data_IF_570264324562
#
_entry.id   IF_570264324562
#
_cell.length_a   1.000
_cell.length_b   1.000
_cell.length_c   1.000
_cell.angle_alpha   90.00
_cell.angle_beta   90.00
_cell.angle_gamma   90.00
#
_symmetry.space_group_name_H-M   'P 1'
#
loop_
_entity.id
_entity.type
_entity.pdbx_description
1 polymer ?
#
# COMPACT_ATOMS: atom_id res chain seq x y z
N UNK A 1 33.26 -22.77 -17.17
CA UNK A 1 32.25 -21.60 -16.21
C UNK A 1 31.27 -23.02 -16.40
N UNK A 2 30.70 -23.25 -15.98
CA UNK A 2 29.43 -24.24 -15.76
C UNK A 2 27.99 -23.42 -15.80
N UNK A 3 27.41 -23.44 -16.88
CA UNK A 3 26.59 -22.67 -16.96
C UNK A 3 25.13 -23.41 -16.84
N UNK A 4 25.14 -24.68 -16.31
CA UNK A 4 24.35 -24.86 -15.34
C UNK A 4 24.28 -24.70 -14.03
N UNK A 5 24.99 -24.15 -13.36
CA UNK A 5 25.17 -23.50 -11.42
C UNK A 5 24.60 -22.23 -12.02
N UNK A 6 24.51 -21.19 -12.94
CA UNK A 6 24.12 -19.86 -12.76
C UNK A 6 22.49 -19.97 -13.31
N UNK A 7 22.25 -20.83 -13.77
CA UNK A 7 20.90 -21.06 -14.11
C UNK A 7 19.88 -21.61 -13.25
N UNK A 8 20.90 -22.61 -12.32
CA UNK A 8 19.78 -22.69 -10.74
C UNK A 8 19.91 -21.50 -9.94
N UNK A 9 21.03 -20.82 -9.79
CA UNK A 9 21.53 -19.97 -8.82
C UNK A 9 19.77 -18.30 -9.30
N UNK A 10 19.80 -18.62 -10.53
CA UNK A 10 19.00 -17.37 -10.86
C UNK A 10 17.45 -18.14 -10.89
N UNK A 11 16.76 -19.03 -10.69
CA UNK A 11 15.65 -20.09 -10.54
C UNK A 11 15.51 -20.18 -9.05
N UNK A 12 16.09 -20.14 -8.16
CA UNK A 12 16.53 -20.14 -6.72
C UNK A 12 16.23 -18.60 -5.80
N UNK A 13 16.71 -17.68 -7.03
CA UNK A 13 16.93 -16.32 -6.61
C UNK A 13 14.92 -15.71 -7.22
N UNK A 14 14.54 -16.42 -7.70
CA UNK A 14 12.89 -16.08 -8.06
C UNK A 14 12.25 -16.73 -7.09
N UNK A 15 12.57 -18.31 -6.88
CA UNK A 15 11.67 -19.23 -6.33
C UNK A 15 11.87 -18.63 -4.64
N UNK A 16 12.98 -17.95 -4.28
CA UNK A 16 12.88 -17.54 -3.17
C UNK A 16 11.70 -16.23 -2.79
N UNK A 17 11.98 -15.14 -4.06
CA UNK A 17 11.04 -14.00 -4.15
C UNK A 17 9.69 -14.13 -4.13
N UNK A 18 8.75 -15.22 -4.69
CA UNK A 18 7.38 -15.55 -5.12
C UNK A 18 7.03 -16.58 -3.53
N UNK A 19 7.49 -16.88 -2.66
CA UNK A 19 6.64 -16.85 -1.56
C UNK A 19 5.33 -16.94 -1.54
N UNK A 20 4.67 -17.95 -1.69
CA UNK A 20 3.37 -18.16 -1.34
C UNK A 20 2.46 -17.10 -0.61
N UNK A 21 1.55 -16.19 -0.93
CA UNK A 21 0.94 -15.91 0.30
C UNK A 21 0.49 -16.43 1.81
N UNK A 22 0.75 -16.40 2.63
CA UNK A 22 -0.26 -16.87 3.91
C UNK A 22 -1.46 -16.75 3.54
N UNK A 23 -2.35 -17.54 3.83
CA UNK A 23 -4.04 -17.46 3.82
C UNK A 23 -4.63 -16.85 5.22
N UNK A 24 -5.63 -15.91 4.95
CA UNK A 24 -6.58 -15.15 6.19
C UNK A 24 -5.33 -14.76 7.14
N UNK A 25 -3.81 -14.16 6.59
CA UNK A 25 -3.16 -13.39 7.15
C UNK A 25 -3.55 -11.58 7.01
N UNK A 26 -3.98 -11.38 8.00
CA UNK A 26 -4.43 -9.64 8.51
C UNK A 26 -3.53 -9.41 9.21
N UNK A 27 -2.91 -8.72 9.22
CA UNK A 27 -1.66 -7.79 9.56
C UNK A 27 -1.81 -6.71 10.58
N UNK A 28 -2.38 -5.90 9.47
CA UNK A 28 -2.71 -4.80 10.04
C UNK A 28 -4.29 -4.30 10.79
N UNK A 29 -4.73 -5.76 11.37
CA UNK A 29 -6.53 -5.56 12.22
C UNK A 29 -5.77 -4.65 13.30
N UNK A 30 -6.88 -3.77 13.55
CA UNK A 30 -6.79 -3.65 15.18
C UNK A 30 -7.57 -4.80 15.96
N UNK A 31 -6.37 -5.35 16.74
CA UNK A 31 -7.10 -6.73 17.47
C UNK A 31 -7.72 -6.28 18.44
N UNK A 32 -7.71 -5.38 19.10
CA UNK A 32 -8.67 -4.64 20.54
C UNK A 32 -9.69 -3.24 20.10
N UNK A 33 -9.17 -2.93 19.17
CA UNK A 33 -10.70 -2.14 19.34
C UNK A 33 -9.44 -0.46 19.38
N UNK A 34 -8.27 -0.30 19.87
CA UNK A 34 -8.01 0.76 20.40
C UNK A 34 -7.32 1.27 19.02
N UNK A 35 -7.66 2.69 19.25
CA UNK A 35 -6.86 3.37 17.92
C UNK A 35 -5.45 3.58 18.65
N UNK A 36 -4.38 2.73 17.87
CA UNK A 36 -2.96 3.00 18.20
C UNK A 36 -2.44 4.02 17.41
N UNK A 37 -2.78 4.93 17.00
CA UNK A 37 -2.76 6.45 15.84
C UNK A 37 -2.34 7.03 17.41
N UNK A 38 -3.06 7.36 18.53
CA UNK A 38 -2.60 7.93 19.38
C UNK A 38 -1.69 8.03 20.06
N UNK A 39 -0.87 8.86 20.57
CA UNK A 39 0.17 9.27 21.28
C UNK A 39 1.49 8.73 21.42
N UNK A 40 1.95 8.34 19.63
CA UNK A 40 2.95 7.66 19.77
C UNK A 40 4.48 8.64 19.45
N UNK A 41 5.01 8.64 20.55
CA UNK A 41 6.51 9.08 20.49
C UNK A 41 7.80 7.81 20.07
N UNK A 42 8.20 7.91 19.34
CA UNK A 42 9.23 6.58 18.56
C UNK A 42 10.41 6.96 17.54
N UNK A 43 11.39 5.96 17.21
CA UNK A 43 12.35 5.95 16.82
C UNK A 43 12.21 6.63 15.33
N UNK A 44 10.99 5.72 14.71
CA UNK A 44 10.33 5.71 13.46
C UNK A 44 10.18 7.30 13.16
N UNK A 45 10.04 7.96 11.76
CA UNK A 45 9.97 9.18 11.64
C UNK A 45 8.67 8.87 10.56
N UNK A 46 7.92 10.14 10.40
CA UNK A 46 7.20 10.43 8.82
C UNK A 46 7.97 10.33 8.28
N UNK A 47 7.67 10.40 6.73
CA UNK A 47 8.49 10.47 5.92
C UNK A 47 8.94 12.09 5.70
N UNK A 48 10.26 12.46 5.02
CA UNK A 48 10.56 13.45 4.90
C UNK A 48 10.21 15.07 4.43
N UNK A 49 9.38 15.66 5.37
CA UNK A 49 8.38 16.86 5.73
C UNK A 49 9.13 17.68 6.08
N UNK A 50 9.16 18.98 5.60
CA UNK A 50 9.87 20.34 6.68
C UNK A 50 8.97 20.61 6.90
N UNK A 51 7.50 21.04 6.61
CA UNK A 51 6.44 21.14 6.89
C UNK A 51 5.78 20.75 8.54
N UNK A 52 6.17 19.41 8.11
CA UNK A 52 5.83 17.85 9.51
C UNK A 52 6.86 18.96 10.46
N UNK A 53 8.00 18.70 10.28
CA UNK A 53 8.99 18.75 11.33
C UNK A 53 9.61 20.36 11.46
N UNK A 54 8.76 20.96 11.06
CA UNK A 54 8.81 22.69 11.26
C UNK A 54 7.54 22.84 12.50
N UNK A 55 6.70 22.99 12.11
CA UNK A 55 5.13 23.13 12.35
C UNK A 55 4.33 21.73 13.12
N UNK A 56 4.32 20.46 12.75
CA UNK A 56 3.59 19.72 13.04
C UNK A 56 4.38 18.73 13.90
N UNK A 57 5.56 18.41 14.41
CA UNK A 57 5.65 18.29 15.42
C UNK A 57 5.72 16.70 14.63
N UNK A 58 5.97 16.32 13.48
CA UNK A 58 5.78 15.16 12.83
C UNK A 58 4.60 14.78 12.74
N UNK A 59 3.15 15.05 12.91
CA UNK A 59 1.93 14.46 13.19
C UNK A 59 1.33 15.22 12.16
N UNK A 60 1.15 13.95 11.20
CA UNK A 60 0.01 14.71 9.98
C UNK A 60 -1.73 15.24 10.51
N UNK A 61 -1.38 15.16 11.70
CA UNK A 61 -3.04 16.43 11.83
C UNK A 61 -2.95 17.95 11.58
N UNK A 62 -1.32 18.53 11.35
CA UNK A 62 -1.83 19.25 10.38
C UNK A 62 -2.28 19.19 9.17
N UNK A 63 -2.37 18.23 8.27
CA UNK A 63 -2.61 18.35 6.70
C UNK A 63 -3.84 17.90 6.98
N UNK A 64 -4.93 17.42 8.27
CA UNK A 64 -6.02 16.81 8.17
C UNK A 64 -6.53 18.45 8.55
N UNK A 65 -5.57 19.49 9.10
CA UNK A 65 -6.73 20.80 9.49
C UNK A 65 -6.53 21.26 7.77
N UNK A 66 -5.57 21.32 7.54
CA UNK A 66 -5.24 21.88 6.05
C UNK A 66 -6.85 21.21 5.28
N UNK A 67 -6.93 20.13 5.16
CA UNK A 67 -8.13 19.29 4.69
C UNK A 67 -9.95 19.70 5.28
N UNK A 68 -9.72 20.01 6.16
CA UNK A 68 -10.94 20.85 6.76
C UNK A 68 -11.26 21.94 6.44
N UNK A 69 -10.41 22.37 5.46
CA UNK A 69 -10.86 24.06 4.30
C UNK A 69 -11.73 23.39 3.39
N UNK A 70 -12.70 23.60 3.19
CA UNK A 70 -13.83 23.70 2.29
C UNK A 70 -13.10 24.10 0.47
N UNK A 71 -12.43 24.19 0.60
CA UNK A 71 -12.01 24.42 -1.00
C UNK A 71 -10.49 23.85 -1.15
N UNK A 72 -10.02 23.39 -0.06
CA UNK A 72 -8.86 22.48 -0.24
C UNK A 72 -9.61 21.07 -0.51
N UNK A 73 -10.45 21.16 0.21
CA UNK A 73 -11.10 19.69 0.60
C UNK A 73 -11.90 19.74 -1.16
N UNK A 74 -12.64 20.52 -1.57
CA UNK A 74 -13.39 20.21 -3.14
C UNK A 74 -12.54 19.52 -4.20
N UNK A 75 -11.11 20.86 -4.13
CA UNK A 75 -9.96 20.76 -4.87
C UNK A 75 -9.92 19.31 -4.92
N UNK A 76 -9.38 18.51 -3.93
CA UNK A 76 -8.80 17.18 -3.52
C UNK A 76 -10.00 16.01 -4.06
N UNK A 77 -11.20 16.49 -4.05
CA UNK A 77 -12.50 15.52 -3.81
C UNK A 77 -12.47 15.38 -6.12
N UNK A 78 -12.40 17.25 -6.31
CA UNK A 78 -12.50 16.86 -7.79
C UNK A 78 -11.18 16.38 -8.32
N UNK A 79 -9.86 16.32 -8.07
CA UNK A 79 -9.19 15.78 -8.79
C UNK A 79 -9.26 14.15 -8.43
N UNK A 80 -9.70 13.60 -7.73
CA UNK A 80 -10.54 11.87 -7.34
C UNK A 80 -11.25 11.64 -8.28
N UNK A 81 -12.11 12.62 -8.10
CA UNK A 81 -13.61 12.21 -9.02
C UNK A 81 -13.06 12.22 -10.46
N UNK A 82 -12.63 13.05 -10.74
CA UNK A 82 -11.79 13.03 -12.55
C UNK A 82 -10.67 11.79 -12.98
N UNK A 83 -9.67 11.03 -11.19
CA UNK A 83 -9.04 10.12 -11.79
C UNK A 83 -10.12 8.80 -12.03
N UNK A 84 -11.35 9.10 -10.51
CA UNK A 84 -12.04 7.98 -10.98
C UNK A 84 -13.21 7.57 -12.34
N UNK A 85 -13.41 8.30 -12.73
CA UNK A 85 -14.59 8.47 -13.99
C UNK A 85 -13.15 8.31 -14.99
N UNK A 86 -11.99 7.81 -15.02
CA UNK A 86 -11.66 7.42 -15.82
C UNK A 86 -11.64 5.78 -16.02
N UNK A 87 -11.91 5.46 -17.34
CA UNK A 87 -12.11 4.05 -17.13
C UNK A 87 -10.45 3.19 -17.02
N UNK A 88 -10.34 2.30 -16.43
CA UNK A 88 -9.23 1.38 -15.85
C UNK A 88 -9.36 -0.10 -17.16
N UNK A 89 -8.24 -0.32 -17.43
CA UNK A 89 -8.72 -1.45 -18.67
C UNK A 89 -7.33 -2.29 -17.86
N UNK A 90 -7.65 -3.92 -18.35
CA UNK A 90 -6.59 -5.23 -18.28
C UNK A 90 -6.70 -5.54 -19.76
N UNK A 91 -5.61 -5.71 -19.84
CA UNK A 91 -5.38 -6.40 -21.40
C UNK A 91 -4.64 -7.70 -21.27
N UNK A 92 -4.80 -8.50 -22.18
CA UNK A 92 -3.71 -9.13 -22.09
C UNK A 92 -2.15 -9.14 -22.45
N UNK A 93 -1.15 -10.04 -22.04
CA UNK A 93 0.23 -9.68 -22.60
C UNK A 93 0.43 -10.34 -23.76
N UNK A 94 -0.05 -11.51 -24.03
CA UNK A 94 -0.51 -11.91 -25.35
C UNK A 94 -1.66 -12.11 -25.90
N UNK A 95 -2.16 -12.74 -26.80
CA UNK A 95 -3.14 -13.59 -27.63
C UNK A 95 -3.13 -15.08 -27.21
N UNK A 96 -2.11 -15.76 -26.44
CA UNK A 96 -2.64 -16.91 -25.92
C UNK A 96 -3.20 -17.19 -24.58
N UNK A 97 -3.76 -18.45 -24.63
CA UNK A 97 -5.03 -19.15 -23.93
C UNK A 97 -4.89 -18.32 -22.77
N UNK A 98 -3.96 -18.39 -22.24
CA UNK A 98 -3.21 -17.92 -20.81
C UNK A 98 -3.59 -17.15 -20.32
N UNK A 99 -2.76 -16.26 -21.28
CA UNK A 99 -2.93 -14.56 -20.17
C UNK A 99 -4.34 -14.17 -20.58
N UNK A 100 -4.69 -14.54 -22.02
CA UNK A 100 -6.73 -14.12 -21.77
C UNK A 100 -7.29 -14.53 -20.15
N UNK A 101 -6.79 -15.88 -20.30
CA UNK A 101 -7.77 -16.10 -18.88
C UNK A 101 -7.02 -15.33 -17.83
N UNK A 102 -5.62 -15.19 -17.66
CA UNK A 102 -5.22 -14.41 -16.59
C UNK A 102 -6.10 -13.12 -16.55
N UNK A 103 -6.15 -12.50 -17.97
CA UNK A 103 -6.72 -11.02 -18.04
C UNK A 103 -8.06 -11.01 -17.31
N UNK A 104 -8.88 -11.45 -17.92
CA UNK A 104 -10.18 -12.00 -17.45
C UNK A 104 -10.45 -12.17 -15.94
N UNK A 105 -9.62 -13.36 -15.54
CA UNK A 105 -9.61 -12.89 -13.86
C UNK A 105 -9.21 -11.85 -13.29
N UNK A 106 -8.05 -11.53 -13.36
CA UNK A 106 -7.60 -10.27 -12.93
C UNK A 106 -8.86 -8.88 -12.74
N UNK A 107 -9.84 -8.34 -14.31
CA UNK A 107 -10.77 -7.80 -14.22
C UNK A 107 -11.86 -8.48 -13.74
N UNK A 108 -12.47 -9.20 -13.68
CA UNK A 108 -13.02 -10.07 -12.91
C UNK A 108 -12.87 -9.94 -11.05
N UNK A 109 -11.86 -9.89 -10.45
CA UNK A 109 -11.36 -9.73 -9.51
C UNK A 109 -11.35 -8.27 -8.78
N UNK A 110 -10.53 -7.35 -9.85
CA UNK A 110 -11.12 -5.92 -9.42
C UNK A 110 -12.32 -5.32 -9.55
N UNK A 111 -13.25 -5.87 -9.84
CA UNK A 111 -14.88 -5.58 -9.75
C UNK A 111 -15.05 -5.94 -8.46
N UNK A 112 -15.01 -6.81 -8.58
CA UNK A 112 -15.35 -7.58 -7.07
C UNK A 112 -14.72 -6.89 -6.01
N UNK A 113 -13.47 -6.51 -5.52
CA UNK A 113 -13.02 -5.81 -4.48
C UNK A 113 -13.25 -4.45 -4.44
N UNK A 114 -13.83 -3.58 -6.05
CA UNK A 114 -14.52 -2.33 -5.52
C UNK A 114 -13.18 -1.49 -6.06
N UNK A 115 -12.22 -1.55 -7.06
CA UNK A 115 -11.13 -1.36 -7.38
C UNK A 115 -10.79 0.43 -7.09
N UNK A 116 -11.82 0.92 -8.14
CA UNK A 116 -12.41 2.58 -7.94
C UNK A 116 -12.60 3.20 -6.52
N UNK A 117 -12.88 2.37 -5.85
CA UNK A 117 -13.52 2.59 -4.14
C UNK A 117 -11.78 2.85 -3.70
N UNK A 118 -11.08 1.71 -4.06
CA UNK A 118 -9.61 1.87 -3.36
C UNK A 118 -8.63 2.62 -3.96
N UNK A 119 -8.68 2.98 -5.12
CA UNK A 119 -7.81 4.08 -5.99
C UNK A 119 -8.54 5.43 -5.33
N UNK A 120 -9.88 5.48 -5.31
CA UNK A 120 -10.27 6.78 -4.80
C UNK A 120 -10.10 7.00 -2.98
N UNK A 121 -9.79 5.80 -2.10
CA UNK A 121 -8.93 5.77 -0.96
C UNK A 121 -7.49 6.05 -1.29
N UNK A 122 -6.78 5.00 -2.00
CA UNK A 122 -5.06 5.39 -2.22
C UNK A 122 -5.23 6.74 -2.61
N UNK A 123 -6.05 7.56 -3.57
CA UNK A 123 -5.44 8.98 -4.35
C UNK A 123 -5.06 9.99 -3.11
N UNK A 124 -5.76 9.51 -1.80
CA UNK A 124 -5.03 10.85 -0.35
C UNK A 124 -3.49 11.12 -0.44
N UNK A 125 -3.15 9.53 -0.98
CA UNK A 125 -1.77 9.56 -0.93
C UNK A 125 -1.11 10.72 -1.60
N UNK A 126 -1.63 11.02 -2.84
CA UNK A 126 -1.03 12.36 -3.43
C UNK A 126 -1.17 14.09 -2.38
N UNK A 127 -2.47 13.91 -1.62
CA UNK A 127 -2.07 14.90 -0.08
C UNK A 127 -1.39 14.75 0.73
N UNK A 128 -1.05 13.60 1.24
CA UNK A 128 -0.29 12.98 2.33
C UNK A 128 1.09 12.72 1.99
N UNK A 129 1.50 12.45 0.89
CA UNK A 129 2.76 12.31 0.07
C UNK A 129 2.79 10.31 0.37
N UNK A 130 1.86 10.22 1.04
CA UNK A 130 2.03 8.24 0.59
C UNK A 130 0.75 7.93 1.43
N UNK A 131 0.13 6.49 0.39
CA UNK A 131 -0.79 5.78 1.38
C UNK A 131 -0.27 4.29 1.14
N UNK A 132 -1.02 3.79 2.01
CA UNK A 132 -0.77 1.67 2.35
C UNK A 132 -2.17 1.37 2.11
N UNK A 133 -1.88 0.62 1.30
CA UNK A 133 -2.93 -1.16 1.59
C UNK A 133 -2.52 -2.33 1.77
N UNK A 134 -3.11 -3.31 2.79
CA UNK A 134 -3.10 -4.39 3.26
C UNK A 134 -3.73 -5.36 1.92
N UNK A 135 -3.44 -6.55 1.66
CA UNK A 135 -3.79 -7.51 0.53
C UNK A 135 -4.06 -8.63 1.78
N UNK A 136 -5.22 -9.10 1.83
CA UNK A 136 -5.65 -9.97 2.95
C UNK A 136 -6.00 -11.09 1.94
N UNK A 137 -5.10 -11.77 1.44
CA UNK A 137 -4.83 -13.54 1.08
C UNK A 137 -6.15 -13.92 1.60
N UNK A 138 -7.14 -14.94 0.38
CA UNK A 138 -7.82 -16.10 0.45
C UNK A 138 -7.66 -16.93 -0.44
N UNK A 139 -8.50 -18.33 -0.68
CA UNK A 139 -8.35 -18.84 -1.70
C UNK A 139 -9.86 -19.07 -2.47
N UNK A 140 -10.34 -18.75 -3.64
CA UNK A 140 -11.64 -18.88 -3.94
C UNK A 140 -11.24 -20.04 -5.33
N UNK A 141 -12.19 -20.98 -5.46
CA UNK A 141 -12.21 -21.49 -6.72
C UNK A 141 -10.55 -22.07 -7.16
N UNK A 142 -9.80 -22.67 -5.95
CA UNK A 142 -8.55 -22.65 -6.41
C UNK A 142 -7.70 -21.56 -6.90
N UNK A 143 -8.52 -20.95 -6.61
CA UNK A 143 -6.87 -19.44 -7.19
C UNK A 143 -7.13 -18.38 -5.76
N UNK A 144 -5.67 -17.90 -6.17
CA UNK A 144 -5.52 -17.10 -4.63
C UNK A 144 -6.25 -15.68 -5.39
N UNK A 145 -7.01 -15.17 -4.40
CA UNK A 145 -7.37 -13.79 -4.34
C UNK A 145 -7.38 -13.04 -3.07
N UNK A 146 -7.26 -11.43 -3.25
CA UNK A 146 -7.35 -10.68 -2.06
C UNK A 146 -8.09 -9.61 -1.80
N UNK A 147 -8.49 -9.08 -0.54
CA UNK A 147 -9.02 -8.22 -0.24
C UNK A 147 -7.80 -7.21 -0.48
N UNK A 148 -8.63 -5.76 -0.89
CA UNK A 148 -7.74 -4.76 -0.89
C UNK A 148 -8.02 -3.84 0.26
N UNK A 149 -7.37 -3.81 1.88
CA UNK A 149 -7.65 -2.58 3.03
C UNK A 149 -7.49 -1.17 3.04
N UNK A 150 -7.39 -0.41 2.57
CA UNK A 150 -6.92 0.89 2.86
C UNK A 150 -6.73 1.13 3.95
N UNK A 151 -5.22 1.11 4.26
CA UNK A 151 -5.23 1.60 5.94
C UNK A 151 -4.61 2.95 6.61
N UNK A 152 -5.67 2.74 7.74
CA UNK A 152 -4.83 4.77 8.11
C UNK A 152 -3.25 4.86 8.07
N UNK A 153 -2.69 5.74 7.71
CA UNK A 153 -1.41 6.34 7.20
C UNK A 153 -1.01 6.28 8.41
N UNK A 154 -1.50 6.90 9.62
CA UNK A 154 -1.24 7.00 10.89
C UNK A 154 -0.19 5.80 11.87
N UNK A 155 -1.13 4.54 11.24
CA UNK A 155 -0.29 3.68 12.16
C UNK A 155 1.32 3.31 11.50
N UNK A 156 1.44 3.96 10.32
CA UNK A 156 2.72 3.18 9.46
C UNK A 156 3.97 4.86 9.72
N UNK A 157 4.87 4.01 9.84
CA UNK A 157 6.19 5.22 9.79
C UNK A 157 7.38 4.56 8.81
N UNK A 158 8.48 5.43 8.66
CA UNK A 158 9.37 5.13 7.85
C UNK A 158 10.94 5.16 8.73
N UNK A 159 11.46 3.75 8.37
CA UNK A 159 13.20 3.74 9.06
C UNK A 159 13.61 4.93 7.99
N UNK A 160 15.29 5.47 8.32
CA UNK A 160 15.84 5.97 8.11
C UNK A 160 16.63 5.48 6.48
N UNK A 161 15.95 4.81 5.90
CA UNK A 161 16.17 3.96 4.85
C UNK A 161 14.94 4.43 3.63
N UNK A 162 13.64 4.75 4.62
CA UNK A 162 12.57 5.03 3.40
C UNK A 162 11.76 3.41 3.92
N UNK A 163 12.32 2.18 4.29
CA UNK A 163 11.28 1.64 4.51
C UNK A 163 10.10 1.61 5.36
N UNK A 164 9.29 0.92 5.07
CA UNK A 164 8.17 1.13 5.70
C UNK A 164 7.76 0.42 7.21
N UNK A 165 7.28 0.93 8.14
CA UNK A 165 6.83 0.11 9.35
C UNK A 165 5.50 0.35 9.77
N UNK A 166 4.98 -1.05 10.26
CA UNK A 166 3.83 -0.71 10.69
C UNK A 166 3.70 -0.67 12.20
N UNK A 167 3.26 0.15 12.75
CA UNK A 167 3.21 0.49 14.13
C UNK A 167 1.87 -0.54 14.86
N UNK A 168 2.31 -1.15 16.27
CA UNK A 168 1.79 -2.09 16.71
C UNK A 168 1.76 -2.05 18.13
N UNK A 169 0.73 -2.37 19.03
CA UNK A 169 0.51 -2.01 20.33
C UNK A 169 1.90 -2.23 21.55
N UNK A 170 2.48 -3.73 20.90
CA UNK A 170 3.94 -4.28 21.50
C UNK A 170 4.95 -3.81 21.08
N UNK A 171 4.53 -3.19 19.88
CA UNK A 171 6.17 -2.84 19.02
C UNK A 171 5.88 -1.13 18.53
N UNK A 172 5.70 0.22 19.27
CA UNK A 172 5.65 1.56 18.85
C UNK A 172 6.88 2.00 18.16
N UNK A 173 7.91 1.75 18.80
CA UNK A 173 9.09 2.27 18.71
C UNK A 173 10.45 1.47 17.24
N UNK A 174 9.80 0.38 17.03
CA UNK A 174 10.66 -0.13 15.51
C UNK A 174 9.19 -0.44 14.68
N UNK A 175 8.18 -0.57 15.37
CA UNK A 175 7.01 -1.39 14.54
C UNK A 175 7.45 -2.38 13.49
N UNK A 176 6.65 -3.24 13.37
CA UNK A 176 6.70 -4.19 12.26
C UNK A 176 7.40 -4.14 10.86
N UNK A 177 7.94 -4.80 9.42
CA UNK A 177 7.80 -5.30 8.56
C UNK A 177 6.49 -5.22 7.66
N UNK A 178 6.23 -4.47 6.84
CA UNK A 178 5.63 -4.16 5.71
C UNK A 178 5.87 -5.39 4.45
N UNK A 179 6.01 -6.70 4.56
CA UNK A 179 6.68 -7.49 3.68
C UNK A 179 5.77 -7.49 2.31
N UNK A 180 6.52 -7.31 0.78
CA UNK A 180 5.50 -8.04 -0.07
C UNK A 180 5.66 -9.31 -0.30
N UNK A 181 3.90 -9.70 -0.47
CA UNK A 181 3.01 -8.82 -1.05
C UNK A 181 2.10 -8.59 -0.58
N UNK A 182 2.22 -8.56 1.17
CA UNK A 182 0.91 -8.42 1.82
C UNK A 182 0.67 -6.77 1.83
N UNK A 183 1.69 -5.48 1.33
CA UNK A 183 1.40 -4.15 1.57
C UNK A 183 1.67 -3.63 0.51
N UNK A 184 0.61 -3.15 -0.08
CA UNK A 184 0.82 -1.90 -1.59
C UNK A 184 1.39 -0.50 -1.11
N UNK A 185 2.13 -0.22 -0.95
CA UNK A 185 2.75 1.32 -0.78
C UNK A 185 2.75 2.19 -2.03
N UNK A 186 1.89 2.71 -1.87
CA UNK A 186 1.80 4.57 -2.88
C UNK A 186 2.32 5.60 -3.13
N UNK A 187 3.62 6.05 -2.71
CA UNK A 187 4.12 7.06 -2.60
C UNK A 187 3.90 8.35 -3.46
N UNK A 188 4.20 9.50 -3.25
CA UNK A 188 3.93 10.68 -4.17
C UNK A 188 5.02 11.68 -3.74
N UNK A 189 5.28 12.83 -4.72
CA UNK A 189 5.93 14.07 -4.32
C UNK A 189 7.33 14.02 -4.36
N UNK A 190 8.21 12.63 -4.36
CA UNK A 190 9.47 12.51 -4.63
C UNK A 190 9.62 13.41 -6.03
N UNK A 191 10.86 14.04 -6.42
CA UNK A 191 11.00 14.73 -7.63
C UNK A 191 12.51 13.94 -8.38
N UNK A 192 12.68 12.72 -7.83
CA UNK A 192 14.59 12.29 -7.71
C UNK A 192 13.79 10.55 -6.96
N UNK A 193 14.62 9.60 -7.48
CA UNK A 193 15.09 8.22 -7.09
C UNK A 193 15.56 8.03 -6.13
N UNK A 194 16.06 8.68 -5.18
CA UNK A 194 16.41 8.41 -4.18
C UNK A 194 16.00 8.10 -3.14
#
# INVERSE_FOLDING_TARGET
>A
MDLTAVGKTVKDWFVRKNKAPELNREIAASGDGQDITKGYVGSLAYPEDTVLRGRGFGDLKLYEQVLSDEEVSSTLQQRRNAMIAREWKVDAASDSPQDVEAAEFIRGWLNNVGFDRISGLMHYGVFYGYAVAELVYRIEDGKYVADIKVRNRRRFRFTPQGELRLLVRDNQSTGIECPTPYFWHFCTGSDHDD
#
